data_IF_348418880720
#
_entry.id   IF_348418880720
#
_cell.length_a   1.000
_cell.length_b   1.000
_cell.length_c   1.000
_cell.angle_alpha   90.00
_cell.angle_beta   90.00
_cell.angle_gamma   90.00
#
_symmetry.space_group_name_H-M   'P 1'
#
loop_
_entity.id
_entity.type
_entity.pdbx_description
1 polymer ?
#
# COMPACT_ATOMS: atom_id res chain seq x y z
N UNK A 1 -12.99 7.43 -10.25
CA UNK A 1 -12.35 6.88 -9.62
C UNK A 1 -12.59 6.94 -8.07
N UNK A 2 -13.54 5.75 -7.48
CA UNK A 2 -13.83 5.52 -6.28
C UNK A 2 -12.84 4.93 -6.08
N UNK A 3 -11.95 5.53 -4.73
CA UNK A 3 -10.94 4.89 -3.75
C UNK A 3 -11.67 4.78 -2.44
N UNK A 4 -11.34 4.04 -1.78
CA UNK A 4 -11.69 3.56 -0.50
C UNK A 4 -10.12 3.19 0.52
N UNK A 5 -10.26 3.32 1.87
CA UNK A 5 -9.19 2.81 2.72
C UNK A 5 -9.53 1.08 3.20
N UNK A 6 -7.96 0.56 2.86
CA UNK A 6 -7.84 -0.86 2.49
C UNK A 6 -7.99 -1.63 0.97
N UNK A 7 -8.29 -0.59 0.12
CA UNK A 7 -8.16 -1.14 -1.16
C UNK A 7 -6.98 -1.52 -1.75
N UNK A 8 -6.71 -2.26 -2.78
CA UNK A 8 -5.64 -2.46 -2.93
C UNK A 8 -5.53 -1.90 -4.53
N UNK A 9 -4.29 -1.31 -4.97
CA UNK A 9 -4.25 -0.47 -6.32
C UNK A 9 -3.38 -0.80 -7.05
N UNK A 10 -3.56 -0.55 -8.08
CA UNK A 10 -1.93 -0.21 -8.74
C UNK A 10 -2.04 0.77 -8.73
N UNK A 11 -0.61 1.46 -8.69
CA UNK A 11 0.15 2.73 -8.79
C UNK A 11 1.12 3.16 -9.66
N UNK A 12 1.19 4.06 -10.60
CA UNK A 12 1.99 4.14 -11.47
C UNK A 12 3.04 4.82 -10.98
N UNK A 13 3.68 4.38 -11.00
CA UNK A 13 5.51 4.42 -10.97
C UNK A 13 6.18 5.43 -11.92
N UNK A 14 7.34 6.27 -11.37
CA UNK A 14 8.46 6.19 -12.88
C UNK A 14 9.63 6.00 -12.04
N UNK A 15 10.62 5.92 -12.56
CA UNK A 15 12.02 5.64 -11.88
C UNK A 15 13.27 6.22 -13.06
N UNK A 16 14.29 6.52 -12.77
CA UNK A 16 15.15 7.01 -13.61
C UNK A 16 16.37 5.44 -13.92
N UNK A 17 16.53 5.20 -14.78
CA UNK A 17 17.45 4.15 -14.92
C UNK A 17 18.48 4.37 -15.46
N UNK A 18 19.49 4.03 -15.58
CA UNK A 18 21.62 4.09 -15.41
C UNK A 18 21.86 5.20 -16.27
N UNK A 19 20.96 4.53 -18.32
CA UNK A 19 21.02 5.92 -19.10
C UNK A 19 20.24 7.15 -18.87
N UNK A 20 19.56 7.64 -17.79
CA UNK A 20 19.24 9.13 -17.64
C UNK A 20 17.32 8.99 -17.79
N UNK A 21 17.26 8.26 -18.85
CA UNK A 21 15.98 7.86 -19.38
C UNK A 21 14.74 7.80 -17.81
N UNK A 22 13.61 7.81 -17.99
CA UNK A 22 12.74 7.56 -16.99
C UNK A 22 11.84 6.23 -17.17
N UNK A 23 12.05 4.92 -16.67
CA UNK A 23 10.80 4.42 -16.54
C UNK A 23 9.42 4.62 -15.95
N UNK A 24 8.28 4.17 -16.66
CA UNK A 24 6.89 3.88 -15.76
C UNK A 24 6.96 2.20 -15.69
N UNK A 25 6.34 2.26 -14.27
CA UNK A 25 5.64 0.87 -13.84
C UNK A 25 4.80 1.01 -13.18
N UNK A 26 3.61 0.03 -13.04
CA UNK A 26 2.69 -0.18 -11.86
C UNK A 26 3.22 -0.35 -10.73
N UNK A 27 2.78 -0.53 -9.70
CA UNK A 27 3.28 -1.10 -8.11
C UNK A 27 2.06 -1.16 -7.63
N UNK A 28 1.54 -2.49 -6.77
CA UNK A 28 0.77 -2.61 -5.80
C UNK A 28 0.77 -1.51 -4.59
N UNK A 29 -0.55 -1.25 -4.18
CA UNK A 29 -0.31 -0.84 -2.55
C UNK A 29 -2.07 -0.26 -2.06
N UNK A 30 -1.58 -0.28 -0.74
CA UNK A 30 -3.00 -0.68 0.12
C UNK A 30 -3.18 0.82 0.17
N UNK A 31 -4.65 1.37 0.11
CA UNK A 31 -4.74 2.59 0.65
C UNK A 31 -5.00 2.58 2.25
N UNK A 32 -4.59 3.41 2.85
CA UNK A 32 -4.45 3.93 4.26
C UNK A 32 -5.74 4.87 4.80
N UNK A 33 -5.28 5.86 3.68
CA UNK A 33 -5.91 7.51 4.19
C UNK A 33 -7.61 7.06 4.29
N UNK A 34 -8.17 7.90 5.66
CA UNK A 34 -9.44 7.82 5.70
C UNK A 34 -10.39 7.86 4.30
N UNK A 35 -11.86 7.51 4.74
CA UNK A 35 -12.58 7.82 3.90
C UNK A 35 -12.99 9.32 3.52
N UNK A 36 -13.00 9.96 4.56
CA UNK A 36 -13.30 11.40 3.81
C UNK A 36 -11.80 11.92 3.13
N UNK A 37 -11.05 11.70 3.56
CA UNK A 37 -10.10 12.07 2.67
C UNK A 37 -9.85 11.96 0.85
N UNK A 38 -9.87 10.51 1.40
CA UNK A 38 -10.05 9.51 -0.15
C UNK A 38 -10.87 10.46 -1.40
N UNK A 39 -12.21 10.94 -0.60
CA UNK A 39 -13.10 11.41 -1.33
C UNK A 39 -13.01 12.87 -1.54
N UNK A 40 -12.39 13.40 -0.99
CA UNK A 40 -11.85 15.21 -1.11
C UNK A 40 -10.72 15.17 -0.88
N UNK A 41 -9.53 14.76 -0.89
CA UNK A 41 -8.21 15.27 -1.53
C UNK A 41 -7.86 14.84 -2.53
N UNK A 42 -6.53 15.64 -3.38
CA UNK A 42 -5.66 15.34 -4.22
C UNK A 42 -4.91 14.04 -4.23
N UNK A 43 -4.77 13.77 -2.78
CA UNK A 43 -3.48 12.93 -2.59
C UNK A 43 -3.87 11.74 -2.10
N UNK A 44 -3.33 10.34 -1.46
CA UNK A 44 -3.90 9.36 -0.69
C UNK A 44 -2.46 8.82 0.20
N UNK A 45 -2.92 8.60 1.02
CA UNK A 45 -1.43 7.59 1.84
C UNK A 45 -1.70 6.32 1.28
N UNK A 46 -0.60 5.67 1.13
CA UNK A 46 -0.56 4.31 0.85
C UNK A 46 0.62 3.83 1.55
N UNK A 47 0.60 2.73 1.43
CA UNK A 47 1.39 1.21 1.64
C UNK A 47 1.76 0.40 0.85
N UNK A 48 3.16 0.60 0.42
CA UNK A 48 3.22 -0.46 -0.71
C UNK A 48 3.58 -1.93 -0.59
N UNK A 49 3.12 -2.69 -1.93
CA UNK A 49 3.48 -4.44 -1.53
C UNK A 49 4.85 -4.52 -2.46
N UNK A 50 5.37 -5.38 -1.83
CA UNK A 50 6.29 -6.65 -2.11
C UNK A 50 6.04 -7.95 -2.54
N UNK A 51 6.64 -8.87 -3.33
CA UNK A 51 6.97 -10.03 -4.08
C UNK A 51 7.77 -10.84 -3.54
N UNK A 52 8.89 -9.72 -2.90
CA UNK A 52 10.37 -10.22 -2.30
C UNK A 52 9.78 -10.12 -0.64
N UNK A 53 9.57 -11.69 -0.49
CA UNK A 53 8.45 -11.37 0.89
C UNK A 53 10.14 -11.74 1.54
N UNK A 54 9.87 -11.50 3.11
CA UNK A 54 11.12 -11.19 3.87
C UNK A 54 11.15 -10.91 4.97
N UNK A 55 11.24 -11.21 5.92
CA UNK A 55 11.17 -10.76 7.98
C UNK A 55 9.89 -10.76 8.04
N UNK A 56 9.08 -12.17 7.38
CA UNK A 56 7.85 -12.23 7.79
C UNK A 56 7.30 -11.88 9.64
N UNK A 57 8.27 -12.49 10.18
CA UNK A 57 8.66 -12.11 12.05
C UNK A 57 8.15 -10.34 12.37
N UNK A 58 8.54 -9.63 11.48
CA UNK A 58 8.15 -8.36 11.36
C UNK A 58 6.52 -7.94 11.94
N UNK A 59 5.93 -7.30 12.94
CA UNK A 59 4.52 -6.89 12.74
C UNK A 59 4.23 -6.02 11.84
N UNK A 60 5.41 -5.00 10.57
CA UNK A 60 5.00 -4.11 10.20
C UNK A 60 5.11 -5.00 8.75
N UNK A 61 5.48 -6.24 8.50
CA UNK A 61 5.25 -6.48 7.41
C UNK A 61 4.21 -7.62 7.28
N UNK A 62 2.94 -7.36 6.54
CA UNK A 62 1.34 -8.38 6.84
C UNK A 62 1.91 -9.01 5.25
N UNK A 63 1.90 -10.26 4.98
CA UNK A 63 1.83 -11.20 4.26
C UNK A 63 -0.01 -11.14 3.30
N UNK A 64 0.03 -10.93 2.44
CA UNK A 64 -1.40 -11.23 1.83
C UNK A 64 -1.31 -12.40 0.89
N UNK A 65 -2.11 -13.10 0.83
CA UNK A 65 -2.28 -14.34 0.03
C UNK A 65 -3.72 -14.41 -0.36
N UNK A 66 -3.68 -15.17 -2.00
CA UNK A 66 -4.94 -15.36 -2.41
C UNK A 66 -6.08 -14.11 -2.61
N UNK A 67 -5.29 -12.93 -3.18
CA UNK A 67 -6.32 -11.65 -3.60
C UNK A 67 -6.68 -11.39 -5.55
N UNK A 68 -7.97 -12.03 -5.73
CA UNK A 68 -7.65 -11.83 -7.48
C UNK A 68 -7.15 -10.55 -7.58
N UNK A 69 -6.75 -10.46 -8.90
CA UNK A 69 -5.99 -9.34 -9.40
C UNK A 69 -4.51 -9.37 -8.86
N UNK A 70 -3.92 -9.77 -7.63
CA UNK A 70 -2.34 -10.08 -7.58
C UNK A 70 -1.96 -11.24 -8.09
N UNK A 71 -1.01 -10.76 -8.79
CA UNK A 71 -0.64 -12.03 -9.85
C UNK A 71 0.28 -13.06 -8.46
N UNK A 72 1.00 -12.00 -7.81
CA UNK A 72 1.84 -13.26 -6.81
C UNK A 72 1.37 -13.06 -5.29
N UNK A 73 2.06 -13.99 -4.54
CA UNK A 73 2.14 -13.98 -3.38
C UNK A 73 2.77 -12.27 -2.27
N UNK A 74 2.29 -11.55 -2.47
CA UNK A 74 2.84 -10.02 -1.76
C UNK A 74 3.18 -10.09 -0.39
N UNK A 75 3.68 -8.88 -0.10
CA UNK A 75 3.78 -8.57 1.53
C UNK A 75 3.46 -6.65 1.39
N UNK A 76 2.93 -6.28 2.73
CA UNK A 76 2.67 -4.95 2.95
C UNK A 76 3.95 -4.50 3.64
N UNK A 77 4.50 -3.26 3.38
CA UNK A 77 5.38 -2.66 3.93
C UNK A 77 4.69 -1.57 4.54
N UNK A 78 4.20 -1.86 6.04
CA UNK A 78 3.89 -0.67 6.92
C UNK A 78 5.26 0.54 7.18
N UNK A 79 6.13 0.22 6.96
CA UNK A 79 7.41 1.33 7.04
C UNK A 79 7.78 2.08 6.40
N UNK A 80 6.90 1.34 5.17
CA UNK A 80 6.99 2.19 3.66
C UNK A 80 5.96 3.12 3.24
N UNK A 81 5.42 4.13 3.95
CA UNK A 81 4.27 4.50 4.27
C UNK A 81 4.37 6.16 3.08
N UNK A 82 3.97 6.18 2.14
CA UNK A 82 3.59 7.37 1.18
C UNK A 82 2.79 8.04 0.68
N UNK A 83 2.73 8.96 0.25
CA UNK A 83 1.58 9.95 -0.41
C UNK A 83 1.92 9.73 -1.93
N UNK A 84 0.83 9.77 -2.08
CA UNK A 84 0.68 9.29 -4.04
C UNK A 84 -0.08 10.58 -4.59
N UNK A 85 -0.39 10.54 -5.37
CA UNK A 85 -1.49 11.70 -6.59
C UNK A 85 -2.46 10.84 -6.89
N UNK A 86 -3.83 11.34 -6.60
CA UNK A 86 -4.49 9.92 -6.59
C UNK A 86 -5.04 9.89 -8.42
N UNK A 87 -4.48 10.80 -9.12
CA UNK A 87 -4.54 10.66 -10.58
C UNK A 87 -3.66 9.41 -10.76
N UNK A 88 -2.92 9.00 -9.86
CA UNK A 88 -1.64 7.94 -10.10
C UNK A 88 -1.90 6.57 -10.14
N UNK A 89 -3.31 6.71 -9.28
CA UNK A 89 -4.13 5.25 -9.65
C UNK A 89 -4.50 4.92 -10.62
N UNK A 90 -3.50 3.73 -11.22
CA UNK A 90 -4.57 3.17 -12.30
C UNK A 90 -5.54 2.36 -12.38
N UNK A 91 -5.99 1.68 -10.98
CA UNK A 91 -6.98 0.75 -10.86
C UNK A 91 -6.77 -0.12 -9.63
N UNK A 92 -8.19 -0.12 -9.24
CA UNK A 92 -8.63 -0.87 -7.97
C UNK A 92 -8.45 -2.12 -8.01
N UNK A 93 -7.78 -3.20 -7.62
CA UNK A 93 -7.75 -4.43 -8.15
C UNK A 93 -8.74 -5.20 -7.32
N UNK A 94 -8.55 -4.93 -5.32
CA UNK A 94 -9.43 -5.50 -4.99
C UNK A 94 -9.77 -4.93 -3.58
N UNK A 95 -10.38 -5.78 -2.45
CA UNK A 95 -9.91 -4.98 -1.34
C UNK A 95 -10.12 -5.78 -0.23
N UNK A 96 -9.27 -5.11 1.16
CA UNK A 96 -8.78 -6.43 2.15
C UNK A 96 -9.68 -7.03 2.75
N UNK A 97 -9.38 -8.35 3.08
CA UNK A 97 -10.58 -8.80 3.91
C UNK A 97 -10.58 -8.93 5.48
N UNK A 98 -11.59 -8.58 6.12
CA UNK A 98 -11.60 -8.72 7.62
C UNK A 98 -10.06 -9.01 8.44
N UNK A 99 -9.85 -10.33 8.15
CA UNK A 99 -8.70 -10.61 9.07
C UNK A 99 -7.14 -9.79 8.48
N UNK A 100 -7.15 -9.59 7.07
CA UNK A 100 -5.82 -8.72 6.82
C UNK A 100 -6.12 -7.50 7.18
N UNK A 101 -7.02 -7.01 7.52
CA UNK A 101 -7.62 -5.35 7.47
C UNK A 101 -6.77 -5.10 9.39
N UNK A 102 -7.94 -6.37 10.27
CA UNK A 102 -6.66 -6.20 11.35
C UNK A 102 -5.35 -6.23 11.38
N UNK A 103 -4.59 -7.01 10.95
CA UNK A 103 -3.15 -6.92 10.74
C UNK A 103 -2.38 -6.09 10.62
N UNK A 104 -3.20 -5.40 9.43
CA UNK A 104 -2.49 -3.98 8.33
C UNK A 104 -2.59 -3.01 9.70
N UNK A 105 -4.03 -2.49 10.36
CA UNK A 105 -4.16 -1.51 11.39
C UNK A 105 -3.41 -1.85 12.36
N UNK A 106 -2.71 -3.19 12.92
CA UNK A 106 -2.01 -3.31 14.45
C UNK A 106 -0.76 -3.04 13.45
N UNK A 107 -0.05 -3.19 12.35
CA UNK A 107 0.99 -2.90 11.45
C UNK A 107 1.42 -1.60 11.51
N UNK A 108 0.55 -0.74 11.30
CA UNK A 108 0.59 0.98 10.57
C UNK A 108 0.64 1.23 11.98
N UNK A 109 -0.31 0.96 13.24
CA UNK A 109 0.15 1.56 14.62
C UNK A 109 1.41 1.64 15.29
N UNK A 110 2.13 0.04 14.52
CA UNK A 110 3.41 -0.13 15.31
C UNK A 110 4.41 0.88 14.43
N UNK A 111 4.52 0.70 13.37
CA UNK A 111 5.47 1.17 12.39
C UNK A 111 5.27 2.60 12.62
N UNK A 112 4.24 3.19 13.02
CA UNK A 112 3.92 4.75 13.77
C UNK A 112 3.86 5.09 15.26
N UNK A 113 4.50 4.33 16.09
CA UNK A 113 4.84 4.17 17.51
C UNK A 113 3.64 4.38 17.81
N UNK A 114 2.45 4.43 18.03
CA UNK A 114 1.42 4.91 18.62
C UNK A 114 1.30 3.65 19.72
N UNK A 115 1.42 4.45 20.81
CA UNK A 115 1.73 3.93 22.90
C UNK A 115 3.20 3.83 23.04
N UNK A 116 3.68 4.32 22.03
CA UNK A 116 4.72 4.50 22.77
C UNK A 116 5.28 6.00 23.69
N UNK A 117 5.96 5.92 24.73
CA UNK A 117 6.57 6.83 25.37
C UNK A 117 7.73 7.64 25.04
N UNK A 118 7.96 8.85 24.78
CA UNK A 118 9.05 9.29 24.30
C UNK A 118 10.22 9.39 25.15
#
# INVERSE_FOLDING_TARGET
MEVRRNDIVFVKCNAMVPNGSVQCFDRPAIVLQNNKGNANSPTLIVAYLTSQIKRTDLPTHVVLQHYPGLCKKSMVLLEQVDTISKDDVVEVINHLDTEDVVKVNNGLLISLGFGEVA
#
